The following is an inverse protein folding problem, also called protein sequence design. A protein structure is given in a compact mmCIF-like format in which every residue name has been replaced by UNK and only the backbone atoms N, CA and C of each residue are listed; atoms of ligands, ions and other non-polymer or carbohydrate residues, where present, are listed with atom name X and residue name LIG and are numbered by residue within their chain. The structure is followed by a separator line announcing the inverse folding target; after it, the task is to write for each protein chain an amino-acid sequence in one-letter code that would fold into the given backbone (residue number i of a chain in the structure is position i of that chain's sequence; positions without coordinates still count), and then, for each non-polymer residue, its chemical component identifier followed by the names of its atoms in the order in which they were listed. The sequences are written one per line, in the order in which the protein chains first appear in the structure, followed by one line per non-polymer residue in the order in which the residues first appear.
data_IF_352586110784
#
_entry.id   IF_352586110784
#
_cell.length_a   1.000
_cell.length_b   1.000
_cell.length_c   1.000
_cell.angle_alpha   90.00
_cell.angle_beta   90.00
_cell.angle_gamma   90.00
#
_symmetry.space_group_name_H-M   'P 1'
#
loop_
_entity.id
_entity.type
_entity.pdbx_description
1 polymer ?
#
# COMPACT_ATOMS: atom_id res chain seq x y z
N UNK A 1 26.52 -66.04 10.69
CA UNK A 1 26.65 -64.72 10.83
C UNK A 1 27.59 -64.30 10.20
N UNK A 2 27.19 -63.26 9.04
CA UNK A 2 27.95 -62.62 8.46
C UNK A 2 27.92 -61.50 8.03
N UNK A 3 28.08 -60.67 8.68
CA UNK A 3 28.16 -58.68 8.49
C UNK A 3 28.99 -58.75 7.56
N UNK A 4 28.10 -58.10 6.65
CA UNK A 4 28.59 -56.97 5.24
C UNK A 4 29.27 -55.54 5.82
N UNK A 5 30.22 -55.35 5.48
CA UNK A 5 30.70 -53.81 5.57
C UNK A 5 30.29 -52.69 4.57
N UNK A 6 29.65 -52.05 4.89
CA UNK A 6 29.34 -50.65 3.99
C UNK A 6 30.23 -50.07 3.93
N UNK A 7 30.61 -50.04 2.29
CA UNK A 7 31.76 -48.78 1.79
C UNK A 7 30.67 -47.62 1.77
N UNK A 8 31.62 -46.36 2.63
CA UNK A 8 31.06 -44.96 2.29
C UNK A 8 31.88 -45.10 1.07
N UNK A 9 31.70 -44.81 0.09
CA UNK A 9 32.22 -43.77 -1.09
C UNK A 9 31.88 -42.60 -0.54
N UNK A 10 33.21 -41.56 0.22
CA UNK A 10 33.77 -40.19 0.30
C UNK A 10 33.92 -40.21 -1.08
N UNK A 11 33.16 -39.07 -1.72
CA UNK A 11 33.03 -38.33 -3.23
C UNK A 11 34.03 -37.04 -2.86
N UNK A 12 35.54 -37.03 -2.92
CA UNK A 12 36.41 -36.26 -3.16
C UNK A 12 36.12 -35.26 -4.64
N UNK A 13 34.78 -34.43 -4.05
CA UNK A 13 34.94 -33.01 -5.03
C UNK A 13 36.35 -32.36 -5.42
N UNK A 14 36.98 -32.50 -5.95
CA UNK A 14 38.01 -32.02 -6.84
C UNK A 14 38.24 -30.45 -6.43
N UNK A 15 38.99 -29.70 -5.46
CA UNK A 15 39.13 -27.97 -5.20
C UNK A 15 38.97 -27.33 -6.54
N UNK A 16 39.33 -27.70 -8.22
CA UNK A 16 38.96 -26.76 -8.92
C UNK A 16 38.16 -26.95 -9.18
N UNK A 17 36.82 -27.23 -9.23
CA UNK A 17 35.56 -27.44 -9.57
C UNK A 17 34.51 -26.62 -8.60
N UNK A 18 34.90 -26.75 -7.16
CA UNK A 18 34.49 -25.90 -6.38
C UNK A 18 34.81 -24.56 -6.83
N UNK A 19 36.14 -23.80 -6.80
CA UNK A 19 36.77 -22.75 -6.91
C UNK A 19 35.60 -21.97 -8.54
N UNK A 20 35.42 -22.57 -9.39
CA UNK A 20 35.06 -22.21 -10.19
C UNK A 20 34.00 -22.40 -10.54
N UNK A 21 32.58 -22.99 -9.42
CA UNK A 21 31.36 -22.90 -9.60
C UNK A 21 31.13 -21.45 -8.16
N UNK A 22 32.26 -21.00 -7.31
CA UNK A 22 32.04 -20.23 -6.38
C UNK A 22 32.30 -18.68 -7.42
N UNK A 23 33.15 -19.02 -8.70
CA UNK A 23 33.28 -17.85 -9.33
C UNK A 23 31.84 -17.32 -10.36
N UNK A 24 31.68 -18.83 -10.42
CA UNK A 24 30.65 -18.21 -11.48
C UNK A 24 29.09 -17.81 -10.70
N UNK A 25 28.87 -18.40 -8.87
CA UNK A 25 28.03 -17.64 -8.71
C UNK A 25 28.50 -15.86 -8.24
N UNK A 26 29.52 -15.70 -8.09
CA UNK A 26 29.79 -14.54 -7.70
C UNK A 26 29.59 -13.10 -9.07
N UNK A 27 29.81 -13.88 -10.64
CA UNK A 27 29.56 -12.95 -11.41
C UNK A 27 28.01 -13.22 -11.83
N UNK A 28 27.11 -14.01 -11.15
CA UNK A 28 25.56 -14.05 -11.44
C UNK A 28 25.16 -12.72 -10.22
N UNK A 29 25.54 -12.82 -9.24
CA UNK A 29 25.51 -11.66 -8.76
C UNK A 29 26.05 -10.44 -8.94
N UNK A 30 26.45 -9.87 -9.61
CA UNK A 30 27.55 -8.71 -10.01
C UNK A 30 26.41 -7.96 -11.30
N UNK A 31 25.93 -9.15 -12.17
CA UNK A 31 25.12 -8.34 -13.36
C UNK A 31 23.87 -7.40 -12.91
N UNK A 32 22.94 -8.65 -11.29
CA UNK A 32 21.77 -8.34 -11.27
C UNK A 32 21.37 -6.82 -10.25
N UNK A 33 22.31 -6.24 -9.90
CA UNK A 33 21.68 -4.62 -9.15
C UNK A 33 21.14 -3.68 -10.21
N UNK A 34 22.47 -3.19 -11.51
CA UNK A 34 21.78 -2.42 -12.17
C UNK A 34 20.55 -2.10 -13.14
N UNK A 35 20.00 -3.03 -13.66
CA UNK A 35 18.27 -3.46 -14.28
C UNK A 35 17.72 -3.15 -13.40
N UNK A 36 17.46 -3.77 -12.03
CA UNK A 36 16.40 -3.94 -10.80
C UNK A 36 15.76 -2.10 -11.03
N UNK A 37 16.78 -1.27 -10.58
CA UNK A 37 16.75 0.41 -10.08
C UNK A 37 16.40 0.96 -11.50
N UNK A 38 16.17 0.74 -12.02
CA UNK A 38 15.98 1.43 -13.56
C UNK A 38 14.17 1.04 -13.91
N UNK A 39 13.77 -0.35 -13.44
CA UNK A 39 12.14 -0.01 -13.04
C UNK A 39 11.38 0.13 -12.17
N UNK A 40 11.97 0.61 -11.31
CA UNK A 40 11.44 0.87 -10.15
C UNK A 40 11.69 2.51 -9.94
N UNK A 41 12.83 3.51 -10.33
CA UNK A 41 13.25 4.20 -10.72
C UNK A 41 12.65 5.83 -11.55
N UNK A 42 11.87 4.99 -12.01
CA UNK A 42 11.87 6.09 -13.76
C UNK A 42 10.33 6.71 -13.47
N UNK A 43 9.65 6.78 -12.37
CA UNK A 43 8.21 7.21 -12.20
C UNK A 43 8.05 8.56 -11.44
N UNK A 44 9.22 8.57 -10.61
CA UNK A 44 9.51 9.50 -9.47
C UNK A 44 9.48 10.82 -10.36
N UNK A 45 10.37 10.92 -11.34
CA UNK A 45 10.61 12.18 -12.18
C UNK A 45 10.25 12.46 -13.13
N UNK A 46 8.90 11.41 -13.57
CA UNK A 46 8.10 11.62 -15.10
C UNK A 46 6.84 12.80 -14.73
N UNK A 47 6.82 13.42 -13.29
CA UNK A 47 5.64 14.10 -12.97
C UNK A 47 6.01 15.29 -12.64
N UNK A 48 7.17 15.62 -12.44
CA UNK A 48 7.88 17.37 -12.48
C UNK A 48 7.26 17.86 -13.90
N UNK A 49 6.65 19.03 -13.22
CA UNK A 49 6.92 19.95 -14.46
C UNK A 49 5.29 19.80 -15.23
N UNK A 50 4.30 18.63 -14.64
CA UNK A 50 3.44 18.73 -15.63
C UNK A 50 2.40 19.30 -15.28
N UNK A 51 1.10 19.47 -16.35
CA UNK A 51 0.10 20.65 -15.82
C UNK A 51 -0.45 19.55 -14.36
N UNK A 52 -1.30 20.32 -13.66
CA UNK A 52 -2.25 19.81 -12.65
C UNK A 52 -3.19 18.28 -12.93
N UNK A 53 -4.26 18.69 -14.47
CA UNK A 53 -5.10 17.97 -14.76
C UNK A 53 -4.07 16.64 -15.19
N UNK A 54 -3.18 17.36 -15.97
CA UNK A 54 -2.31 15.81 -16.24
C UNK A 54 -1.91 14.73 -15.14
N UNK A 55 -1.51 15.33 -13.93
CA UNK A 55 -1.17 14.66 -12.93
C UNK A 55 -2.59 14.18 -12.22
N UNK A 56 -3.86 14.82 -12.15
CA UNK A 56 -4.68 14.30 -11.81
C UNK A 56 -5.10 13.21 -12.47
N UNK A 57 -5.33 13.27 -14.12
CA UNK A 57 -5.77 11.68 -14.58
C UNK A 57 -4.56 10.49 -14.73
N UNK A 58 -3.05 10.77 -14.39
CA UNK A 58 -2.61 10.03 -14.43
C UNK A 58 -2.84 9.08 -13.31
N UNK A 59 -2.98 9.71 -11.96
CA UNK A 59 -3.18 9.19 -10.93
C UNK A 59 -4.81 8.71 -10.72
N UNK A 60 -6.14 9.34 -11.37
CA UNK A 60 -7.28 8.70 -11.67
C UNK A 60 -7.32 7.31 -12.41
N UNK A 61 -6.11 7.31 -13.46
CA UNK A 61 -6.21 6.35 -14.25
C UNK A 61 -5.00 4.98 -13.69
N UNK A 62 -4.36 5.08 -12.71
CA UNK A 62 -3.60 4.43 -11.56
C UNK A 62 -4.98 3.49 -10.43
N UNK A 63 -5.85 4.74 -10.28
CA UNK A 63 -7.22 3.77 -9.48
C UNK A 63 -7.77 3.06 -10.27
N UNK A 64 -8.52 3.20 -11.18
CA UNK A 64 -8.94 2.72 -12.46
C UNK A 64 -8.62 1.24 -13.02
N UNK A 65 -7.24 0.96 -12.53
CA UNK A 65 -6.55 -0.17 -12.79
C UNK A 65 -6.36 -0.70 -11.62
N UNK A 66 -6.55 -0.02 -10.29
CA UNK A 66 -6.77 -0.94 -9.42
C UNK A 66 -5.31 -1.24 -8.32
N UNK A 67 -4.55 0.05 -8.79
CA UNK A 67 -3.07 0.01 -8.58
C UNK A 67 -3.19 1.10 -7.36
N UNK A 68 -3.93 1.26 -6.16
CA UNK A 68 -4.41 1.95 -5.16
C UNK A 68 -3.07 2.95 -4.85
N UNK A 69 -1.40 1.93 -4.65
CA UNK A 69 -0.49 2.91 -3.99
C UNK A 69 -0.13 3.86 -4.57
N UNK A 70 0.20 3.47 -6.14
CA UNK A 70 0.53 4.48 -6.93
C UNK A 70 -0.29 5.78 -7.24
N UNK A 71 -1.79 6.00 -7.41
CA UNK A 71 -2.88 6.32 -7.15
C UNK A 71 -2.68 7.50 -6.08
N UNK A 72 -2.50 6.53 -4.88
CA UNK A 72 -2.56 7.44 -3.64
C UNK A 72 -0.92 8.39 -3.58
N UNK A 73 0.25 7.65 -3.84
CA UNK A 73 1.65 8.51 -4.70
C UNK A 73 1.11 9.92 -5.29
N UNK A 74 0.40 9.33 -5.99
CA UNK A 74 0.32 10.65 -7.48
C UNK A 74 -0.89 11.96 -7.10
N UNK A 75 -1.99 11.29 -6.42
CA UNK A 75 -2.59 12.18 -5.43
C UNK A 75 -1.61 13.23 -4.75
N UNK A 76 -1.15 12.35 -3.29
CA UNK A 76 -0.36 13.31 -2.40
C UNK A 76 0.62 13.83 -3.24
N UNK A 77 1.54 13.82 -4.19
CA UNK A 77 2.45 14.84 -5.15
C UNK A 77 1.26 16.09 -5.65
N UNK A 78 0.48 15.18 -6.21
CA UNK A 78 -0.66 17.00 -6.46
C UNK A 78 -1.48 17.89 -5.53
N UNK A 79 -1.46 16.96 -4.36
CA UNK A 79 -1.92 18.28 -3.57
C UNK A 79 -0.31 18.67 -2.82
N UNK A 80 0.68 18.15 -2.87
CA UNK A 80 1.39 18.94 -2.26
C UNK A 80 2.20 20.56 -3.27
N UNK A 81 2.38 19.90 -4.78
CA UNK A 81 2.44 20.95 -6.08
C UNK A 81 1.51 22.23 -5.76
N UNK A 82 0.55 21.61 -5.83
CA UNK A 82 -0.97 22.60 -6.02
C UNK A 82 -2.14 22.41 -4.87
N UNK A 83 -1.18 22.93 -3.60
CA UNK A 83 -2.03 22.63 -2.11
C UNK A 83 -3.40 23.95 -2.02
N UNK A 84 -3.69 24.63 -3.48
CA UNK A 84 -5.07 25.50 -2.74
C UNK A 84 -5.38 24.97 -4.79
N UNK A 85 -4.77 24.61 -5.42
CA UNK A 85 -5.46 23.82 -6.66
C UNK A 85 -7.16 23.72 -6.92
N UNK A 86 -7.61 23.90 -8.12
CA UNK A 86 -9.00 23.24 -8.19
C UNK A 86 -9.26 21.78 -8.13
N UNK A 87 -8.39 20.92 -8.30
CA UNK A 87 -7.91 19.49 -7.67
C UNK A 87 -7.78 19.28 -6.51
N UNK A 88 -7.36 20.20 -5.75
CA UNK A 88 -6.65 19.92 -4.78
C UNK A 88 -7.64 19.15 -3.67
N UNK A 89 -8.91 19.45 -3.64
CA UNK A 89 -10.20 18.64 -3.04
C UNK A 89 -10.50 17.54 -3.40
N UNK A 90 -10.55 17.07 -4.85
CA UNK A 90 -10.79 16.24 -5.39
C UNK A 90 -9.66 15.18 -4.95
N UNK A 91 -8.60 15.58 -5.09
CA UNK A 91 -7.40 14.28 -4.95
C UNK A 91 -6.87 14.40 -3.58
N UNK A 92 -7.43 15.24 -2.76
CA UNK A 92 -7.61 14.66 -1.17
C UNK A 92 -8.57 13.52 -0.59
N UNK A 93 -10.22 13.76 -1.07
CA UNK A 93 -11.14 12.79 -1.29
C UNK A 93 -10.33 11.23 -1.67
N UNK A 94 -10.16 11.15 -3.10
CA UNK A 94 -9.53 10.12 -3.72
C UNK A 94 -8.41 9.51 -3.40
N UNK A 95 -7.78 10.62 -2.28
CA UNK A 95 -6.13 9.77 -1.83
C UNK A 95 -6.77 8.73 -0.55
N UNK A 96 -7.83 9.26 0.02
CA UNK A 96 -8.61 8.57 1.40
C UNK A 96 -9.00 7.54 0.79
N UNK A 97 -10.06 7.31 -0.34
CA UNK A 97 -10.42 6.11 -0.90
C UNK A 97 -9.37 5.43 -1.67
N UNK A 98 -8.22 5.95 -1.89
CA UNK A 98 -7.13 5.06 -2.19
C UNK A 98 -6.54 4.07 -1.24
N UNK A 99 -6.28 4.74 -0.34
CA UNK A 99 -5.83 4.22 0.81
C UNK A 99 -6.63 3.11 1.66
N UNK A 100 -7.83 3.64 1.17
CA UNK A 100 -8.75 2.99 2.07
C UNK A 100 -9.10 0.93 1.19
N UNK A 101 -8.88 1.60 -0.01
CA UNK A 101 -8.73 0.22 -0.97
C UNK A 101 -7.75 -0.40 -0.84
N UNK A 102 -5.96 0.16 -0.92
CA UNK A 102 -5.17 -0.21 -0.17
C UNK A 102 -4.74 -1.05 0.72
N UNK A 103 -6.41 -0.76 1.94
CA UNK A 103 -6.46 -1.19 3.13
C UNK A 103 -5.33 -0.35 4.43
N UNK A 104 -5.00 0.82 4.06
CA UNK A 104 -4.75 1.56 4.93
C UNK A 104 -5.28 2.26 5.45
N UNK A 105 -6.07 1.32 6.63
CA UNK A 105 -7.30 2.10 7.06
C UNK A 105 -7.42 3.35 8.23
N UNK A 106 -6.01 3.08 8.96
CA UNK A 106 -5.64 4.54 9.22
C UNK A 106 -5.13 5.58 9.20
N UNK A 107 -4.26 5.56 7.41
CA UNK A 107 -4.26 6.44 7.22
C UNK A 107 -5.65 7.30 6.19
N UNK A 108 -5.91 6.11 5.99
CA UNK A 108 -7.66 6.81 5.47
C UNK A 108 -8.23 7.63 6.24
N UNK A 109 -8.55 7.60 7.38
CA UNK A 109 -8.98 7.70 8.66
C UNK A 109 -8.37 8.81 8.79
N UNK A 110 -7.41 9.52 8.92
CA UNK A 110 -6.51 10.34 8.98
C UNK A 110 -6.45 11.29 7.82
N UNK A 111 -6.63 11.03 6.85
CA UNK A 111 -6.74 11.80 5.43
C UNK A 111 -8.22 12.19 5.64
N UNK A 112 -9.32 11.38 5.64
CA UNK A 112 -10.35 11.74 5.75
C UNK A 112 -11.05 13.10 7.10
N UNK A 113 -10.48 12.72 8.16
CA UNK A 113 -10.56 13.89 9.36
C UNK A 113 -9.92 14.84 8.67
N UNK A 114 -8.64 15.23 7.86
CA UNK A 114 -8.30 16.01 7.00
C UNK A 114 -9.17 17.10 6.61
N UNK A 115 -9.45 16.18 5.68
CA UNK A 115 -10.64 16.62 4.54
C UNK A 115 -11.97 17.56 5.32
N UNK A 116 -12.41 16.53 6.10
CA UNK A 116 -13.61 17.16 7.21
C UNK A 116 -13.09 18.71 7.79
N UNK A 117 -12.56 18.74 8.18
CA UNK A 117 -11.68 20.01 9.08
C UNK A 117 -11.18 20.80 8.00
N UNK A 118 -10.81 20.38 7.07
CA UNK A 118 -10.38 21.08 6.01
C UNK A 118 -11.76 21.93 4.80
N UNK A 119 -12.27 21.30 4.70
CA UNK A 119 -13.94 21.56 3.63
C UNK A 119 -15.02 21.15 4.49
N UNK A 120 -15.18 22.12 5.12
CA UNK A 120 -16.11 21.15 6.44
C UNK A 120 -18.11 21.56 6.21
N UNK A 121 -17.88 22.44 5.00
CA UNK A 121 -19.16 23.02 4.20
C UNK A 121 -19.45 22.51 3.14
N UNK A 122 -18.54 21.24 2.21
CA UNK A 122 -18.65 20.79 1.29
C UNK A 122 -19.37 19.69 0.84
N UNK A 123 -20.05 19.59 -0.29
CA UNK A 123 -20.93 18.74 -0.70
C UNK A 123 -20.57 16.85 -0.38
N UNK A 124 -19.54 17.07 -0.53
CA UNK A 124 -19.11 15.48 -0.61
C UNK A 124 -18.68 15.18 1.49
N UNK A 125 -19.05 15.85 2.16
CA UNK A 125 -19.02 15.87 3.59
C UNK A 125 -19.71 14.03 4.12
N UNK A 126 -20.78 14.33 3.41
CA UNK A 126 -21.65 13.07 3.75
C UNK A 126 -20.80 12.05 3.41
N UNK A 127 -20.10 11.70 2.06
CA UNK A 127 -19.48 10.53 1.73
C UNK A 127 -18.03 10.41 2.14
N UNK A 128 -17.74 11.18 3.12
CA UNK A 128 -16.50 11.74 3.58
C UNK A 128 -16.50 10.61 5.16
N UNK A 129 -18.11 11.11 5.66
CA UNK A 129 -17.95 10.09 6.48
C UNK A 129 -18.96 8.74 6.61
N UNK A 130 -19.15 8.40 5.39
CA UNK A 130 -19.46 7.04 5.43
C UNK A 130 -18.36 6.78 4.88
N UNK A 131 -17.36 7.03 3.91
CA UNK A 131 -15.79 6.21 3.92
C UNK A 131 -15.31 5.66 5.35
N UNK A 132 -15.29 7.29 5.81
CA UNK A 132 -14.37 6.80 7.78
C UNK A 132 -15.45 6.00 8.12
N UNK A 133 -16.63 5.44 8.32
CA UNK A 133 -17.38 4.65 8.57
C UNK A 133 -16.99 3.06 8.54
N UNK A 134 -16.77 2.96 7.02
CA UNK A 134 -16.58 1.81 6.69
C UNK A 134 -15.05 1.65 7.05
N UNK A 135 -14.12 2.47 6.98
CA UNK A 135 -12.48 2.40 7.12
C UNK A 135 -12.25 1.97 8.62
N UNK A 136 -13.24 2.45 9.65
CA UNK A 136 -13.00 1.94 11.47
C UNK A 136 -13.87 0.45 11.17
N UNK A 137 -14.80 -0.01 10.69
CA UNK A 137 -15.65 -1.39 10.55
C UNK A 137 -14.25 -1.72 9.92
N UNK A 138 -13.38 -1.61 9.85
CA UNK A 138 -12.59 -2.74 8.41
C UNK A 138 -10.90 -2.87 9.65
N UNK A 139 -10.87 -1.60 10.03
CA UNK A 139 -9.72 -1.95 11.09
C UNK A 139 -9.38 -3.14 11.85
N UNK A 140 -10.01 -3.82 12.16
CA UNK A 140 -10.00 -4.84 13.28
C UNK A 140 -10.19 -5.95 12.50
N UNK A 141 -11.06 -5.85 11.33
CA UNK A 141 -11.23 -7.45 10.98
C UNK A 141 -9.53 -7.63 9.78
N UNK A 142 -8.89 -6.66 9.54
CA UNK A 142 -7.44 -6.76 8.32
C UNK A 142 -6.65 -7.46 9.82
N UNK A 143 -6.41 -6.81 11.02
CA UNK A 143 -5.53 -7.15 11.71
C UNK A 143 -5.36 -8.23 12.24
N UNK A 144 -6.85 -8.55 13.26
CA UNK A 144 -6.78 -10.11 13.73
C UNK A 144 -7.27 -10.99 12.81
N UNK A 145 -7.88 -10.76 11.80
CA UNK A 145 -7.86 -12.20 11.01
C UNK A 145 -6.30 -12.63 10.00
N UNK A 146 -5.56 -11.28 10.00
CA UNK A 146 -4.37 -11.93 10.03
C UNK A 146 -3.45 -12.67 10.62
N UNK A 147 -3.48 -12.35 11.42
CA UNK A 147 -2.51 -11.97 13.01
C UNK A 147 -2.77 -13.78 13.67
N UNK A 148 -4.34 -13.49 13.96
CA UNK A 148 -4.54 -14.16 15.66
C UNK A 148 -5.49 -15.26 15.32
N UNK A 149 -6.20 -15.46 14.32
CA UNK A 149 -7.46 -16.29 14.47
C UNK A 149 -8.13 -16.34 15.63
N UNK A 150 -8.41 -15.01 16.17
CA UNK A 150 -8.99 -14.52 17.79
C UNK A 150 -10.53 -14.51 17.44
N UNK A 151 -11.34 -15.22 18.32
CA UNK A 151 -12.50 -15.12 18.24
C UNK A 151 -13.58 -13.42 18.58
N UNK A 152 -13.75 -13.03 17.48
CA UNK A 152 -14.85 -12.08 17.06
C UNK A 152 -15.75 -11.65 18.57
N UNK A 153 -16.18 -12.35 19.18
CA UNK A 153 -16.45 -11.83 20.43
C UNK A 153 -16.12 -10.70 21.74
N UNK A 154 -14.85 -10.95 21.64
CA UNK A 154 -13.46 -10.18 22.42
C UNK A 154 -13.39 -9.03 21.54
N UNK A 155 -13.64 -8.47 20.69
CA UNK A 155 -13.20 -6.88 20.06
C UNK A 155 -13.81 -6.11 21.25
N UNK A 156 -12.90 -5.13 21.35
CA UNK A 156 -12.94 -3.51 21.03
C UNK A 156 -13.80 -2.91 20.48
N UNK A 157 -15.35 -2.51 21.27
CA UNK A 157 -16.30 -2.22 20.00
C UNK A 157 -16.32 -0.58 20.04
N UNK A 158 -14.87 0.06 20.47
CA UNK A 158 -14.70 1.39 20.70
C UNK A 158 -14.55 2.05 18.54
N UNK A 159 -14.20 1.08 17.81
CA UNK A 159 -14.69 1.12 16.79
C UNK A 159 -15.45 1.04 15.83
N UNK A 160 -16.32 -0.09 16.12
CA UNK A 160 -18.12 -0.46 16.11
C UNK A 160 -18.51 0.80 16.29
N UNK A 161 -18.41 1.06 17.39
CA UNK A 161 -19.38 2.58 18.19
C UNK A 161 -18.56 3.81 17.12
N UNK A 162 -17.74 3.66 16.86
CA UNK A 162 -17.20 5.13 16.09
C UNK A 162 -17.51 4.83 14.48
N UNK A 163 -17.66 3.45 14.08
CA UNK A 163 -18.49 3.21 13.10
C UNK A 163 -20.00 3.80 12.91
N UNK A 164 -20.41 3.18 13.48
CA UNK A 164 -22.01 3.57 14.13
C UNK A 164 -22.22 4.86 13.93
N UNK A 165 -21.41 6.01 14.97
CA UNK A 165 -21.79 7.31 14.97
C UNK A 165 -21.08 7.80 13.73
N UNK A 166 -20.33 7.65 12.79
CA UNK A 166 -19.99 8.28 11.57
C UNK A 166 -21.51 7.53 10.49
N UNK A 167 -21.93 6.50 10.38
CA UNK A 167 -22.94 6.44 9.64
C UNK A 167 -24.14 7.18 10.58
N UNK A 168 -24.62 7.43 11.43
CA UNK A 168 -25.63 7.90 11.94
C UNK A 168 -25.74 9.61 11.40
N UNK A 169 -24.04 9.84 11.50
CA UNK A 169 -24.22 11.66 10.65
C UNK A 169 -24.56 11.33 9.67
N UNK A 170 -25.17 10.29 8.37
CA UNK A 170 -25.88 10.33 7.38
C UNK A 170 -26.98 10.41 6.83
N UNK A 171 -28.13 10.51 8.30
CA UNK A 171 -29.41 10.36 8.89
C UNK A 171 -30.00 11.33 9.10
N UNK A 172 -28.82 12.07 9.36
CA UNK A 172 -29.65 13.52 10.14
C UNK A 172 -29.64 15.03 8.89
#
# INVERSE_FOLDING_TARGET
MTQRPTTHRNAHVRPATAKLAVALVIALTATGCSSFGKMFGKDKDAEEGLPVEEIYERAHGSMSSGNWDRAEASFRKLIAQYPYGEYTEQALMETAYAQYKAGKMEEAISTIDRFIRTYPTQRHIPYMYYLRGLANSGRDAIFLQKVWRLDPSRRDLVTVKQAYNDFSLLTE
#
